data_IF_947749598340
#
_entry.id   IF_947749598340
#
_cell.length_a   1.000
_cell.length_b   1.000
_cell.length_c   1.000
_cell.angle_alpha   90.00
_cell.angle_beta   90.00
_cell.angle_gamma   90.00
#
_symmetry.space_group_name_H-M   'P 1'
#
loop_
_entity.id
_entity.type
_entity.pdbx_description
1 polymer ?
#
# COMPACT_ATOMS: atom_id res chain seq x y z
N UNK A 1 7.75 -51.50 -0.87
CA UNK A 1 8.65 -50.22 -1.13
C UNK A 1 8.03 -49.63 -2.02
N UNK A 2 7.26 -48.92 -1.99
CA UNK A 2 6.76 -47.71 -3.24
C UNK A 2 7.68 -46.50 -3.12
N UNK A 3 8.77 -46.58 -4.23
CA UNK A 3 9.39 -45.32 -4.38
C UNK A 3 8.70 -44.22 -4.34
N UNK A 4 8.57 -43.33 -2.99
CA UNK A 4 7.97 -41.90 -3.17
C UNK A 4 9.02 -41.43 -4.08
N UNK A 5 8.33 -41.12 -5.54
CA UNK A 5 8.82 -40.52 -7.09
C UNK A 5 9.22 -39.16 -6.51
N UNK A 6 10.10 -38.55 -6.77
CA UNK A 6 10.14 -36.95 -5.96
C UNK A 6 9.56 -36.55 -7.56
N UNK A 7 9.04 -35.37 -6.78
CA UNK A 7 8.04 -34.86 -7.71
C UNK A 7 8.84 -33.75 -8.94
N UNK A 8 8.40 -34.07 -10.36
CA UNK A 8 9.22 -33.43 -11.52
C UNK A 8 9.65 -32.03 -11.04
N UNK A 9 10.54 -31.42 -10.96
CA UNK A 9 11.15 -29.47 -10.48
C UNK A 9 10.55 -29.41 -11.79
N UNK A 10 9.62 -28.00 -11.48
CA UNK A 10 8.89 -27.21 -11.95
C UNK A 10 9.59 -26.54 -12.37
N UNK A 11 9.71 -25.95 -13.81
CA UNK A 11 10.49 -25.10 -14.33
C UNK A 11 10.15 -23.71 -14.10
N UNK A 12 10.48 -22.86 -13.60
CA UNK A 12 9.53 -21.24 -12.79
C UNK A 12 10.06 -20.25 -13.85
N UNK A 13 9.39 -19.58 -14.27
CA UNK A 13 9.62 -18.55 -15.39
C UNK A 13 10.50 -17.53 -14.19
N UNK A 14 11.72 -16.91 -14.47
CA UNK A 14 12.72 -16.00 -13.56
C UNK A 14 11.99 -14.33 -13.50
N UNK A 15 12.17 -14.26 -11.80
CA UNK A 15 11.02 -12.82 -11.62
C UNK A 15 10.93 -13.01 -9.96
N UNK A 16 10.48 -12.00 -9.83
CA UNK A 16 9.36 -12.24 -8.54
C UNK A 16 8.95 -13.04 -7.80
N UNK A 17 7.67 -13.30 -8.74
CA UNK A 17 6.98 -14.30 -8.05
C UNK A 17 7.41 -15.94 -8.29
N UNK A 18 8.95 -16.29 -8.67
CA UNK A 18 9.50 -17.05 -8.44
C UNK A 18 9.83 -17.43 -6.87
N UNK A 19 10.08 -16.27 -6.48
CA UNK A 19 10.39 -16.00 -4.63
C UNK A 19 9.13 -16.69 -4.02
N UNK A 20 7.86 -16.35 -4.36
CA UNK A 20 7.00 -16.51 -3.72
C UNK A 20 5.70 -18.15 -4.06
N UNK A 21 6.84 -18.83 -5.01
CA UNK A 21 6.18 -20.04 -5.38
C UNK A 21 5.85 -21.33 -3.96
N UNK A 22 6.46 -20.84 -3.32
CA UNK A 22 5.95 -21.52 -1.62
C UNK A 22 4.75 -21.47 -1.41
N UNK A 23 4.48 -20.15 -1.29
CA UNK A 23 3.45 -19.09 -0.65
C UNK A 23 1.91 -19.15 -1.80
N UNK A 24 2.20 -19.66 -2.51
CA UNK A 24 1.60 -20.38 -3.33
C UNK A 24 1.16 -21.55 -3.13
N UNK A 25 1.85 -22.33 -2.95
CA UNK A 25 2.23 -23.94 -3.00
C UNK A 25 1.06 -23.88 -1.86
N UNK A 26 1.07 -23.31 -0.74
CA UNK A 26 0.42 -23.36 0.83
C UNK A 26 -1.43 -23.19 0.44
N UNK A 27 -1.17 -23.01 -1.03
CA UNK A 27 -3.14 -22.91 -1.07
C UNK A 27 -3.74 -24.19 -1.26
N UNK A 28 -4.54 -24.42 -0.36
CA UNK A 28 -4.88 -25.77 -0.32
C UNK A 28 -6.53 -25.79 -1.19
N UNK A 29 -6.99 -24.54 -1.32
CA UNK A 29 -8.14 -24.18 -2.56
C UNK A 29 -9.47 -24.64 -1.56
N UNK A 30 -9.34 -23.97 0.21
CA UNK A 30 -10.69 -24.58 0.82
C UNK A 30 -11.60 -23.68 0.44
N UNK A 31 -11.35 -22.31 0.23
CA UNK A 31 -12.36 -21.43 -0.41
C UNK A 31 -12.81 -20.27 0.57
N UNK A 32 -12.18 -20.79 2.12
CA UNK A 32 -12.82 -19.74 3.03
C UNK A 32 -12.45 -18.12 2.70
N UNK A 33 -11.11 -17.97 2.04
CA UNK A 33 -10.63 -16.49 1.65
C UNK A 33 -12.25 -15.75 0.43
N UNK A 34 -13.02 -16.97 0.46
CA UNK A 34 -14.08 -16.21 -0.66
C UNK A 34 -14.99 -15.51 0.25
N UNK A 35 -15.32 -15.51 1.52
CA UNK A 35 -16.30 -14.97 2.23
C UNK A 35 -16.00 -13.59 2.55
N UNK A 36 -14.56 -13.33 3.01
CA UNK A 36 -13.88 -12.02 2.96
C UNK A 36 -13.46 -10.90 2.50
N UNK A 37 -13.65 -11.77 1.12
CA UNK A 37 -12.81 -10.66 -0.36
C UNK A 37 -14.00 -9.86 -0.78
N UNK A 38 -13.98 -8.66 -0.53
CA UNK A 38 -14.77 -7.63 -1.29
C UNK A 38 -14.59 -7.36 -2.64
N UNK A 39 -13.46 -7.96 -3.56
CA UNK A 39 -13.91 -7.38 -4.74
C UNK A 39 -14.75 -9.28 -5.41
N UNK A 40 -13.71 -10.45 -5.03
CA UNK A 40 -14.98 -11.36 -5.17
C UNK A 40 -16.27 -11.08 -4.51
N UNK A 41 -17.11 -10.56 -3.35
CA UNK A 41 -18.07 -10.90 -2.82
C UNK A 41 -19.64 -9.91 -3.76
N UNK A 42 -18.25 -9.05 -4.45
CA UNK A 42 -19.29 -8.06 -5.48
C UNK A 42 -19.32 -8.12 -6.52
N UNK A 43 -18.34 -9.14 -7.56
CA UNK A 43 -18.35 -9.86 -8.93
C UNK A 43 -18.49 -11.17 -8.80
N UNK A 44 -18.60 -11.86 -8.15
CA UNK A 44 -18.67 -13.16 -8.24
C UNK A 44 -17.86 -14.39 -8.93
N UNK A 45 -17.21 -13.61 -9.48
CA UNK A 45 -16.14 -14.17 -10.81
C UNK A 45 -14.53 -15.00 -9.82
N UNK A 46 -14.41 -15.90 -10.03
CA UNK A 46 -13.18 -16.65 -9.77
C UNK A 46 -12.05 -16.10 -9.86
N UNK A 47 -11.76 -15.51 -10.93
CA UNK A 47 -10.47 -14.61 -11.30
C UNK A 47 -10.66 -13.40 -10.16
N UNK A 48 -11.31 -12.67 -9.95
CA UNK A 48 -11.52 -12.10 -8.47
C UNK A 48 -11.63 -12.49 -7.20
N UNK A 49 -11.35 -13.20 -7.23
CA UNK A 49 -11.26 -13.68 -5.22
C UNK A 49 -9.34 -13.98 -5.29
N UNK A 50 -9.42 -14.70 -4.23
CA UNK A 50 -7.71 -14.22 -3.57
C UNK A 50 -7.12 -15.82 -4.06
N UNK A 51 -7.93 -16.67 -4.27
CA UNK A 51 -7.57 -18.39 -4.65
C UNK A 51 -7.19 -18.03 -6.35
N UNK A 52 -8.16 -17.24 -7.18
CA UNK A 52 -8.23 -17.13 -8.20
C UNK A 52 -7.00 -16.14 -8.51
N UNK A 53 -6.48 -15.55 -8.27
CA UNK A 53 -5.47 -15.08 -8.05
C UNK A 53 -3.86 -15.52 -7.74
N UNK A 54 -3.76 -16.05 -6.38
CA UNK A 54 -3.05 -17.59 -6.48
C UNK A 54 -3.08 -18.38 -7.71
N UNK A 55 -4.09 -18.82 -8.05
CA UNK A 55 -3.97 -19.71 -9.25
C UNK A 55 -3.54 -19.06 -10.83
N UNK A 56 -3.78 -17.59 -10.94
CA UNK A 56 -3.35 -17.10 -12.07
C UNK A 56 -1.54 -17.12 -11.99
N UNK A 57 -1.20 -16.32 -10.26
CA UNK A 57 0.22 -16.11 -10.47
C UNK A 57 0.83 -17.50 -10.43
N UNK A 58 0.77 -18.64 -10.06
CA UNK A 58 0.77 -19.91 -10.26
C UNK A 58 1.07 -20.36 -11.60
N UNK A 59 0.25 -20.29 -12.30
CA UNK A 59 0.40 -20.12 -13.59
C UNK A 59 0.97 -19.73 -14.54
N UNK A 60 1.30 -18.22 -14.19
CA UNK A 60 2.24 -17.52 -14.40
C UNK A 60 3.78 -17.82 -14.19
N UNK A 61 3.67 -18.05 -13.17
CA UNK A 61 5.29 -18.57 -12.49
C UNK A 61 5.26 -19.31 -13.62
N UNK A 62 4.61 -20.41 -13.51
CA UNK A 62 4.95 -22.13 -14.08
C UNK A 62 5.15 -21.72 -15.40
N UNK A 63 4.85 -21.30 -16.68
CA UNK A 63 4.84 -20.27 -17.89
C UNK A 63 3.57 -20.88 -18.64
N UNK A 64 2.42 -21.32 -17.55
CA UNK A 64 1.09 -21.85 -18.22
C UNK A 64 0.21 -20.42 -18.89
N UNK A 65 0.58 -19.15 -18.59
CA UNK A 65 0.14 -17.95 -18.53
C UNK A 65 0.98 -16.90 -18.92
N UNK A 66 0.23 -16.36 -19.65
CA UNK A 66 1.73 -15.30 -20.62
C UNK A 66 1.22 -13.45 -19.62
N UNK A 67 1.44 -12.36 -19.10
CA UNK A 67 1.61 -11.24 -18.66
C UNK A 67 0.26 -10.57 -19.60
N UNK A 68 -0.87 -10.91 -19.93
CA UNK A 68 -2.08 -10.57 -20.76
C UNK A 68 -2.66 -8.90 -20.16
N UNK A 69 -3.45 -8.31 -20.83
CA UNK A 69 -4.04 -7.26 -20.45
C UNK A 69 -5.05 -7.64 -19.50
N UNK A 70 -5.72 -8.60 -19.80
CA UNK A 70 -6.72 -9.41 -18.93
C UNK A 70 -6.80 -9.56 -17.26
N UNK A 71 -5.35 -10.63 -17.74
CA UNK A 71 -4.93 -10.84 -16.04
C UNK A 71 -4.77 -9.54 -15.18
N UNK A 72 -3.90 -8.62 -16.16
CA UNK A 72 -4.04 -7.13 -15.50
C UNK A 72 -4.87 -7.03 -14.81
N UNK A 73 -6.45 -6.82 -15.60
CA UNK A 73 -7.66 -6.50 -15.12
C UNK A 73 -7.86 -7.14 -13.58
N UNK A 74 -7.66 -8.14 -13.96
CA UNK A 74 -8.25 -9.02 -12.53
C UNK A 74 -7.19 -8.91 -11.20
N UNK A 75 -5.66 -8.52 -11.84
CA UNK A 75 -4.66 -8.44 -10.68
C UNK A 75 -5.24 -6.33 -10.05
N UNK A 76 -5.61 -5.88 -10.64
CA UNK A 76 -5.49 -4.25 -10.38
C UNK A 76 -6.97 -4.47 -9.48
N UNK A 77 -7.93 -4.90 -9.52
CA UNK A 77 -8.91 -5.09 -8.70
C UNK A 77 -8.86 -5.43 -7.23
N UNK A 78 -7.45 -5.97 -6.96
CA UNK A 78 -6.96 -6.41 -5.39
C UNK A 78 -6.66 -5.13 -4.85
N UNK A 79 -7.33 -5.21 -3.41
CA UNK A 79 -7.54 -3.53 -2.71
C UNK A 79 -5.98 -3.94 -1.85
N UNK A 80 -5.70 -5.50 -1.62
CA UNK A 80 -4.32 -5.66 -1.07
C UNK A 80 -4.93 -5.41 0.79
N UNK A 81 -5.91 -5.33 0.58
CA UNK A 81 -6.33 -5.49 2.35
C UNK A 81 -5.91 -6.32 3.61
N UNK A 82 -5.61 -7.98 3.08
CA UNK A 82 -5.09 -8.97 3.75
C UNK A 82 -5.77 -9.52 4.67
N UNK A 83 -7.58 -9.10 4.49
CA UNK A 83 -8.64 -9.92 4.92
C UNK A 83 -8.51 -11.39 4.55
N UNK A 84 -8.12 -11.86 3.43
CA UNK A 84 -7.71 -13.03 2.80
C UNK A 84 -6.60 -13.77 3.31
N UNK A 85 -5.77 -12.85 3.68
CA UNK A 85 -4.56 -13.18 4.89
C UNK A 85 -4.90 -14.05 6.17
N UNK A 86 -5.33 -12.71 6.14
CA UNK A 86 -6.06 -13.07 8.23
C UNK A 86 -6.75 -14.12 8.21
N UNK A 87 -8.07 -14.77 7.51
CA UNK A 87 -8.62 -15.87 7.45
C UNK A 87 -7.72 -17.50 6.77
N UNK A 88 -6.73 -17.46 6.56
CA UNK A 88 -6.14 -18.52 5.45
C UNK A 88 -5.57 -19.48 6.70
N UNK A 89 -6.34 -20.58 6.84
CA UNK A 89 -5.99 -21.82 7.45
C UNK A 89 -4.46 -21.99 7.33
N UNK A 90 -3.61 -22.06 6.08
CA UNK A 90 -2.62 -22.50 5.98
C UNK A 90 -1.30 -21.59 5.40
N UNK A 91 -1.90 -20.42 6.11
CA UNK A 91 -0.94 -18.97 6.47
C UNK A 91 -0.25 -18.27 4.84
N UNK A 92 -1.05 -18.32 3.30
CA UNK A 92 -1.12 -17.74 2.37
C UNK A 92 -0.55 -16.56 2.80
N UNK A 93 0.11 -15.97 2.58
CA UNK A 93 0.08 -14.12 2.33
C UNK A 93 0.22 -13.75 1.52
N UNK A 94 -1.21 -12.87 1.22
CA UNK A 94 -1.62 -12.24 -0.03
C UNK A 94 -0.55 -11.16 -0.61
N UNK A 95 -0.13 -10.16 0.55
CA UNK A 95 0.67 -8.70 -0.22
C UNK A 95 1.86 -9.32 -0.77
N UNK A 96 2.51 -9.98 -0.19
CA UNK A 96 3.96 -10.70 -0.66
C UNK A 96 3.88 -11.08 -2.10
N UNK A 97 2.19 -11.95 -2.64
CA UNK A 97 2.09 -12.30 -3.64
C UNK A 97 1.78 -11.50 -4.65
N UNK A 98 1.12 -10.54 -4.39
CA UNK A 98 0.48 -9.40 -4.87
C UNK A 98 1.53 -8.62 -5.19
N UNK A 99 2.38 -8.52 -4.82
CA UNK A 99 3.77 -7.66 -4.61
C UNK A 99 4.53 -7.77 -6.04
N UNK A 100 4.62 -9.30 -5.78
CA UNK A 100 5.68 -9.81 -6.43
C UNK A 100 4.79 -9.71 -8.12
N UNK A 101 3.55 -9.86 -8.07
CA UNK A 101 2.57 -10.47 -8.92
C UNK A 101 2.91 -8.86 -10.09
N UNK A 102 2.48 -7.97 -9.76
CA UNK A 102 2.44 -6.56 -9.86
C UNK A 102 3.83 -6.40 -10.39
N UNK A 103 5.03 -6.20 -9.65
CA UNK A 103 5.97 -6.35 -10.07
C UNK A 103 6.57 -7.43 -11.23
N UNK A 104 5.60 -8.33 -11.80
CA UNK A 104 6.44 -9.40 -12.77
C UNK A 104 5.41 -8.60 -14.16
N UNK A 105 4.26 -7.99 -13.83
CA UNK A 105 3.30 -7.25 -14.60
C UNK A 105 3.75 -5.71 -15.08
N UNK A 106 4.61 -5.59 -14.23
CA UNK A 106 4.41 -4.10 -14.23
C UNK A 106 4.47 -3.41 -15.60
N UNK A 107 5.39 -3.90 -16.87
CA UNK A 107 6.21 -3.26 -17.65
C UNK A 107 4.69 -3.32 -18.94
N UNK A 108 3.74 -3.65 -18.56
CA UNK A 108 2.98 -3.65 -19.40
C UNK A 108 1.88 -3.07 -18.88
N UNK A 109 2.22 -2.18 -17.35
CA UNK A 109 0.61 -1.76 -16.89
C UNK A 109 1.45 -0.33 -16.15
N UNK A 110 2.30 0.94 -16.56
CA UNK A 110 2.55 1.43 -16.15
C UNK A 110 1.49 2.45 -15.30
N UNK A 111 1.26 3.06 -14.51
CA UNK A 111 0.15 4.56 -14.00
C UNK A 111 0.58 5.92 -15.10
N UNK A 112 -0.42 6.63 -14.94
CA UNK A 112 -0.98 7.48 -15.66
C UNK A 112 0.41 8.43 -15.50
N UNK A 113 1.05 9.21 -16.98
CA UNK A 113 1.99 9.99 -16.31
C UNK A 113 1.81 11.02 -14.91
N UNK A 114 0.95 11.38 -14.75
CA UNK A 114 0.57 12.32 -13.44
C UNK A 114 1.23 11.45 -12.44
N UNK A 115 0.35 10.02 -12.33
CA UNK A 115 0.60 9.10 -10.94
C UNK A 115 2.28 8.73 -10.94
N UNK A 116 2.47 8.47 -11.76
CA UNK A 116 4.39 8.15 -11.93
C UNK A 116 5.21 9.38 -11.37
N UNK A 117 4.44 10.90 -11.83
CA UNK A 117 5.09 11.91 -11.18
C UNK A 117 4.94 12.20 -9.92
N UNK A 118 3.84 12.04 -9.30
CA UNK A 118 3.48 11.85 -8.01
C UNK A 118 4.43 10.90 -7.55
N UNK A 119 4.23 9.35 -7.42
CA UNK A 119 5.20 8.40 -7.02
C UNK A 119 6.57 8.78 -7.02
N UNK A 120 7.29 9.23 -8.20
CA UNK A 120 8.46 9.73 -8.57
C UNK A 120 8.68 10.86 -7.46
N UNK A 121 7.90 11.95 -7.26
CA UNK A 121 8.33 13.29 -7.16
C UNK A 121 7.99 13.25 -5.72
N UNK A 122 6.19 13.61 -6.00
CA UNK A 122 5.79 14.61 -4.99
C UNK A 122 5.61 13.46 -3.21
N UNK A 123 5.43 12.09 -3.35
CA UNK A 123 5.36 11.57 -2.32
C UNK A 123 6.51 10.90 -1.80
N UNK A 124 7.93 11.12 -2.43
CA UNK A 124 9.00 11.43 -1.52
C UNK A 124 9.71 12.20 -1.12
N UNK A 125 9.18 13.17 -1.27
CA UNK A 125 9.51 14.88 -0.78
C UNK A 125 8.53 15.60 -0.36
N UNK A 126 8.69 15.32 1.06
CA UNK A 126 7.87 15.87 2.20
C UNK A 126 7.45 17.35 2.61
N UNK A 127 8.00 18.09 1.97
CA UNK A 127 7.94 20.09 1.35
C UNK A 127 7.28 19.72 0.36
N UNK A 128 7.32 19.51 -0.77
CA UNK A 128 6.59 19.26 -2.22
C UNK A 128 5.09 18.60 -1.46
N UNK A 129 4.93 17.16 -0.68
CA UNK A 129 3.96 16.53 -0.80
C UNK A 129 2.67 17.96 0.04
N UNK A 130 3.53 18.43 1.37
CA UNK A 130 2.78 19.10 2.13
C UNK A 130 2.12 20.45 1.80
N UNK A 131 3.42 20.95 0.88
CA UNK A 131 2.80 22.44 -0.40
C UNK A 131 1.64 22.11 -1.06
N UNK A 132 2.08 20.62 -1.73
CA UNK A 132 0.51 20.36 -2.37
C UNK A 132 -0.46 20.23 -1.47
N UNK A 133 -0.45 19.86 -0.29
CA UNK A 133 -2.19 19.73 0.73
C UNK A 133 -2.32 20.35 1.06
N UNK A 134 -1.54 21.77 1.22
CA UNK A 134 -1.81 23.03 1.54
C UNK A 134 -2.54 23.85 0.55
N UNK A 135 -2.43 23.84 -0.69
CA UNK A 135 -2.86 24.26 -1.80
C UNK A 135 -4.27 23.35 -2.04
N UNK A 136 -3.97 22.07 -1.64
CA UNK A 136 -5.60 21.56 -2.15
C UNK A 136 -6.41 22.01 -0.74
N UNK A 137 -6.31 21.87 0.63
CA UNK A 137 -6.55 22.07 2.02
C UNK A 137 -6.94 24.20 1.18
N UNK A 138 -6.84 25.30 0.39
CA UNK A 138 -6.87 26.26 -0.01
C UNK A 138 -8.29 26.27 -0.71
N UNK A 139 -8.45 25.34 -1.86
CA UNK A 139 -8.57 25.00 -2.72
C UNK A 139 -10.33 24.46 -1.91
N UNK A 140 -10.01 23.23 -1.28
CA UNK A 140 -11.38 23.15 -0.41
C UNK A 140 -12.13 24.45 0.68
N UNK A 141 -11.06 25.41 1.16
CA UNK A 141 -12.11 25.98 2.43
C UNK A 141 -12.29 27.53 1.23
N UNK A 142 -11.89 27.30 -0.01
CA UNK A 142 -12.17 29.09 -0.80
C UNK A 142 -13.81 28.42 -1.45
N UNK A 143 -13.64 27.43 -1.09
CA UNK A 143 -15.13 26.84 -1.80
C UNK A 143 -15.02 26.78 -3.30
N UNK A 144 -13.83 26.95 -3.95
CA UNK A 144 -13.12 26.77 -5.52
C UNK A 144 -14.01 25.27 -5.82
N UNK A 145 -14.04 24.44 -5.01
CA UNK A 145 -14.00 22.67 -5.10
C UNK A 145 -15.72 22.23 -5.19
N UNK A 146 -16.45 23.28 -4.70
CA UNK A 146 -18.07 23.37 -4.63
C UNK A 146 -18.57 23.93 -5.92
N UNK A 147 -17.63 25.27 -6.18
CA UNK A 147 -17.85 26.22 -7.19
C UNK A 147 -17.55 24.90 -8.84
N UNK A 148 -16.69 24.45 -8.66
CA UNK A 148 -15.98 23.24 -9.58
C UNK A 148 -16.57 21.68 -9.98
N UNK A 149 -17.77 21.79 -8.77
CA UNK A 149 -18.81 21.04 -8.81
C UNK A 149 -19.85 21.31 -9.52
N UNK A 150 -20.38 22.64 -9.00
CA UNK A 150 -21.39 23.03 -9.81
C UNK A 150 -21.67 23.72 -11.49
N UNK A 151 -20.63 24.12 -11.62
CA UNK A 151 -20.16 24.54 -12.96
C UNK A 151 -20.05 23.30 -13.97
N UNK A 152 -19.83 21.95 -13.18
CA UNK A 152 -19.15 20.76 -14.06
C UNK A 152 -17.80 20.68 -14.44
N UNK A 153 -17.37 21.80 -14.37
CA UNK A 153 -15.54 21.79 -14.68
C UNK A 153 -15.03 20.40 -14.09
N UNK A 154 -15.80 19.36 -13.29
CA UNK A 154 -15.10 17.92 -13.26
C UNK A 154 -15.71 16.97 -14.01
N UNK A 155 -16.84 16.77 -14.64
CA UNK A 155 -16.90 16.16 -15.10
C UNK A 155 -15.98 15.51 -16.39
N UNK A 156 -14.66 16.37 -16.73
CA UNK A 156 -13.02 15.40 -17.46
C UNK A 156 -13.72 13.84 -17.02
N UNK A 157 -12.89 13.18 -17.90
CA UNK A 157 -12.95 11.69 -17.91
C UNK A 157 -11.55 11.57 -16.21
N UNK A 158 -11.91 11.00 -15.13
CA UNK A 158 -11.18 10.83 -14.48
C UNK A 158 -11.34 12.06 -13.50
N UNK A 159 -11.33 13.38 -13.59
CA UNK A 159 -11.26 13.81 -12.59
C UNK A 159 -12.75 14.11 -10.98
N UNK A 160 -13.44 14.05 -11.89
CA UNK A 160 -14.87 13.95 -10.70
C UNK A 160 -14.26 12.05 -10.11
N UNK A 161 -14.15 11.25 -10.96
CA UNK A 161 -13.53 10.13 -9.70
C UNK A 161 -12.21 10.40 -8.54
N UNK A 162 -11.24 11.01 -9.30
CA UNK A 162 -10.62 11.45 -8.32
C UNK A 162 -11.10 12.28 -7.27
N UNK A 163 -11.89 13.35 -7.36
CA UNK A 163 -12.40 14.46 -6.67
C UNK A 163 -13.18 13.98 -5.32
N UNK A 164 -13.82 13.10 -6.10
CA UNK A 164 -15.00 12.56 -4.77
C UNK A 164 -14.18 11.51 -4.08
N UNK A 165 -12.86 11.00 -4.43
CA UNK A 165 -12.49 10.58 -3.89
C UNK A 165 -11.17 11.37 -2.16
N UNK A 166 -11.30 12.24 -2.99
CA UNK A 166 -10.66 13.27 -2.42
C UNK A 166 -11.12 13.77 -0.46
N UNK A 167 -10.42 13.29 0.64
CA UNK A 167 -11.28 13.68 2.13
C UNK A 167 -10.84 15.17 2.25
N UNK A 168 -11.62 15.28 3.11
CA UNK A 168 -11.32 16.87 3.71
C UNK A 168 -10.19 17.37 4.35
N UNK A 169 -9.12 18.19 3.86
CA UNK A 169 -7.77 17.93 4.14
C UNK A 169 -7.63 18.91 5.61
N UNK A 170 -7.47 18.69 6.83
CA UNK A 170 -7.11 19.06 7.51
C UNK A 170 -6.00 20.72 7.29
N UNK A 171 -6.67 21.78 8.13
CA UNK A 171 -5.81 23.08 8.81
C UNK A 171 -4.39 23.31 9.05
N UNK A 172 -4.38 21.90 9.51
CA UNK A 172 -2.86 21.47 10.48
C UNK A 172 -2.39 20.03 10.36
N UNK A 173 -1.26 20.48 9.94
CA UNK A 173 -0.46 19.22 9.33
C UNK A 173 0.65 18.55 10.55
N UNK A 174 1.59 17.42 11.20
CA UNK A 174 2.19 16.69 11.54
C UNK A 174 3.54 17.03 10.98
N UNK A 175 4.29 17.34 11.30
CA UNK A 175 5.98 17.51 10.55
C UNK A 175 6.80 17.13 12.14
N UNK A 176 6.95 15.64 11.68
CA UNK A 176 8.24 15.09 12.84
C UNK A 176 9.19 15.59 12.72
N UNK A 177 9.93 16.41 13.95
CA UNK A 177 10.74 17.34 14.24
C UNK A 177 11.66 17.04 15.59
N UNK A 178 11.05 15.96 15.81
CA UNK A 178 11.67 15.49 17.46
C UNK A 178 10.67 15.92 18.25
N UNK A 179 9.53 16.23 18.01
CA UNK A 179 8.36 17.19 19.05
C UNK A 179 8.47 15.79 20.03
N UNK A 180 8.44 16.06 21.23
CA UNK A 180 8.12 14.76 22.37
C UNK A 180 7.06 15.03 23.13
N UNK A 181 5.98 14.08 23.79
CA UNK A 181 4.67 13.84 24.29
C UNK A 181 4.94 13.29 25.59
N UNK A 182 4.07 13.75 26.41
CA UNK A 182 4.58 12.82 27.68
C UNK A 182 6.27 12.96 28.51
N UNK A 183 6.19 12.27 29.52
CA UNK A 183 7.22 12.35 30.36
C UNK A 183 7.75 11.39 31.09
N UNK A 184 6.72 10.08 30.62
CA UNK A 184 6.87 8.82 30.94
C UNK A 184 8.22 7.71 31.00
N UNK A 185 8.54 7.05 31.53
CA UNK A 185 9.55 5.79 31.87
C UNK A 185 9.88 5.37 30.22
N UNK A 186 8.57 4.88 29.80
CA UNK A 186 8.87 4.03 28.48
C UNK A 186 8.77 5.15 27.66
N UNK A 187 9.77 4.38 26.26
CA UNK A 187 10.00 5.37 25.06
C UNK A 187 9.13 5.14 24.21
N UNK A 188 8.68 5.76 23.73
CA UNK A 188 8.11 5.62 21.86
C UNK A 188 8.48 6.24 20.64
N UNK A 189 9.20 5.83 19.46
CA UNK A 189 9.42 6.65 18.44
C UNK A 189 8.14 6.41 17.82
N UNK A 190 7.73 7.41 17.46
CA UNK A 190 6.12 7.75 16.51
C UNK A 190 6.22 7.47 14.92
N UNK A 191 6.08 6.54 14.07
CA UNK A 191 5.98 6.50 12.49
C UNK A 191 5.21 7.41 11.98
N UNK A 192 4.97 8.86 11.98
CA UNK A 192 3.57 9.58 11.26
C UNK A 192 3.77 9.54 9.67
N UNK A 193 4.39 8.81 8.99
CA UNK A 193 4.74 8.97 7.34
C UNK A 193 4.48 10.20 7.36
N UNK A 194 4.02 9.64 5.21
CA UNK A 194 3.84 10.84 4.22
C UNK A 194 2.39 11.11 5.05
N UNK A 195 1.21 10.43 4.21
CA UNK A 195 0.15 10.73 4.24
C UNK A 195 -1.16 10.82 5.49
N UNK A 196 -0.54 9.78 6.95
CA UNK A 196 -0.81 9.69 7.89
C UNK A 196 -0.76 11.16 8.55
N UNK A 197 0.76 12.03 8.75
CA UNK A 197 1.37 13.16 9.19
C UNK A 197 0.32 14.33 8.68
N UNK A 198 -0.02 13.86 7.24
CA UNK A 198 -0.83 14.79 6.84
C UNK A 198 -2.45 15.22 6.69
N UNK A 199 -2.69 14.50 5.98
CA UNK A 199 -4.30 14.18 6.44
C UNK A 199 -5.21 13.66 7.35
N UNK A 200 -4.22 13.06 8.35
CA UNK A 200 -4.57 12.24 9.44
C UNK A 200 -4.01 13.23 10.62
N UNK A 201 -3.50 13.95 10.69
CA UNK A 201 -2.28 14.53 11.40
C UNK A 201 -2.86 14.65 13.18
N UNK A 202 -4.42 14.56 13.01
CA UNK A 202 -4.91 14.39 14.71
C UNK A 202 -5.05 12.55 15.11
N UNK A 203 -4.90 11.90 14.33
CA UNK A 203 -4.55 10.44 14.34
C UNK A 203 -3.33 10.28 15.11
N UNK A 204 -2.37 10.71 14.51
CA UNK A 204 -0.91 10.91 14.85
C UNK A 204 -0.78 11.69 16.40
N UNK A 205 -1.49 12.92 16.19
CA UNK A 205 -1.53 13.50 17.90
C UNK A 205 -2.28 12.95 18.46
N UNK A 206 -3.58 12.50 18.44
CA UNK A 206 -4.47 11.45 19.43
C UNK A 206 -3.47 10.48 20.38
N UNK A 207 -3.14 9.47 18.89
CA UNK A 207 -2.14 8.16 19.74
C UNK A 207 -1.09 8.85 20.17
N UNK A 208 -0.35 9.83 20.12
CA UNK A 208 1.07 10.11 20.96
C UNK A 208 0.14 10.71 22.05
N UNK A 209 -0.91 11.54 22.35
CA UNK A 209 -1.87 11.95 23.64
C UNK A 209 -2.06 10.40 24.49
N UNK A 210 -2.70 9.61 23.97
CA UNK A 210 -3.01 8.15 24.71
C UNK A 210 -1.75 7.80 25.15
N UNK A 211 -1.05 7.83 23.95
CA UNK A 211 0.27 6.77 24.68
C UNK A 211 0.94 7.43 25.93
N UNK A 212 0.91 9.04 25.86
CA UNK A 212 1.18 10.02 26.90
C UNK A 212 0.68 9.22 28.40
N UNK A 213 -0.90 9.71 28.74
CA UNK A 213 -1.62 9.18 29.09
C UNK A 213 -1.11 7.43 29.91
N UNK A 214 -0.89 6.57 29.05
CA UNK A 214 -0.13 5.10 29.51
C UNK A 214 1.39 5.57 30.12
N UNK A 215 1.74 6.65 30.70
CA UNK A 215 3.16 7.20 30.82
C UNK A 215 4.35 6.60 29.99
N UNK A 216 3.85 7.01 28.72
CA UNK A 216 4.89 6.95 27.64
C UNK A 216 5.49 8.46 27.02
N UNK A 217 6.83 8.67 27.02
CA UNK A 217 7.29 9.20 26.18
C UNK A 217 7.56 9.61 24.86
N UNK A 218 6.34 9.97 24.37
CA UNK A 218 6.50 9.42 22.61
C UNK A 218 7.45 10.38 21.60
N UNK A 219 8.27 10.59 21.28
CA UNK A 219 8.81 11.29 20.13
C UNK A 219 7.98 11.05 18.71
N UNK A 220 7.93 12.33 17.98
CA UNK A 220 7.94 11.96 16.00
C UNK A 220 9.48 12.50 16.18
N UNK A 221 9.97 11.24 15.61
CA UNK A 221 11.48 11.11 14.98
C UNK A 221 11.33 11.91 13.85
N UNK A 222 12.47 12.89 13.84
CA UNK A 222 12.61 13.65 12.87
C UNK A 222 13.16 13.03 11.69
N UNK A 223 13.35 13.38 10.31
CA UNK A 223 13.96 12.65 9.49
C UNK A 223 13.07 11.46 8.28
N UNK A 224 11.74 10.89 9.11
CA UNK A 224 10.84 10.60 8.64
C UNK A 224 9.94 10.52 7.54
N UNK A 225 9.42 9.95 6.19
CA UNK A 225 8.73 10.49 5.56
C UNK A 225 7.78 9.19 4.61
N UNK A 226 7.78 9.28 3.50
CA UNK A 226 7.02 8.43 3.08
C UNK A 226 7.46 6.89 3.01
N UNK A 227 6.83 5.69 3.70
CA UNK A 227 6.54 4.58 3.93
C UNK A 227 7.17 3.35 3.00
N UNK A 228 6.85 4.04 1.67
CA UNK A 228 6.77 3.09 -0.01
C UNK A 228 6.01 2.02 -0.03
N UNK A 229 4.84 2.04 0.44
CA UNK A 229 3.92 1.22 0.53
C UNK A 229 2.93 1.38 -0.89
N UNK A 230 2.68 2.28 -1.27
CA UNK A 230 1.85 3.25 -2.79
C UNK A 230 3.52 2.85 -3.70
N UNK A 231 4.25 2.34 -3.37
CA UNK A 231 5.37 2.22 -4.39
C UNK A 231 5.28 0.56 -4.96
N UNK A 232 4.98 -0.25 -3.45
CA UNK A 232 5.47 -1.55 -3.40
C UNK A 232 3.79 -1.98 -4.34
N UNK A 233 2.65 -1.37 -3.58
CA UNK A 233 1.40 -1.59 -4.16
C UNK A 233 1.40 -1.59 -5.59
N UNK A 234 2.34 -0.54 -6.28
CA UNK A 234 2.20 -0.54 -8.13
C UNK A 234 3.92 -0.94 -8.69
N UNK A 235 4.19 -1.77 -7.98
CA UNK A 235 5.59 -2.93 -8.70
C UNK A 235 6.90 -2.22 -8.27
N UNK A 236 6.73 -0.84 -7.73
CA UNK A 236 8.28 -0.31 -8.01
C UNK A 236 9.00 -0.65 -5.91
N UNK A 237 9.09 -1.78 -6.53
CA UNK A 237 9.96 -2.46 -5.10
C UNK A 237 11.21 -2.15 -4.73
N UNK A 238 12.31 -1.48 -6.28
CA UNK A 238 13.28 -0.93 -5.57
C UNK A 238 13.21 0.43 -5.06
N UNK A 239 12.09 1.01 -5.52
CA UNK A 239 11.86 2.64 -4.94
C UNK A 239 11.50 2.65 -3.43
N UNK A 240 10.27 1.49 -2.77
CA UNK A 240 9.78 1.19 -2.00
C UNK A 240 10.91 0.94 -0.49
N UNK A 241 12.11 -0.13 -1.36
CA UNK A 241 12.70 -0.22 -0.24
C UNK A 241 14.01 0.92 -0.21
N UNK A 242 14.14 1.74 -0.92
CA UNK A 242 14.32 2.84 -0.36
C UNK A 242 14.02 4.04 0.18
N UNK A 243 12.66 4.25 0.41
CA UNK A 243 12.27 5.07 1.24
C UNK A 243 12.03 4.23 2.76
N UNK A 244 12.09 2.92 2.67
CA UNK A 244 11.96 2.07 4.13
C UNK A 244 13.18 2.24 4.62
N UNK A 245 14.23 2.40 3.80
CA UNK A 245 15.74 2.24 4.04
C UNK A 245 16.12 3.54 5.15
N UNK A 246 15.61 4.97 4.34
CA UNK A 246 15.42 5.97 4.90
C UNK A 246 14.91 6.20 6.21
N UNK A 247 13.91 5.86 6.04
CA UNK A 247 12.59 5.76 7.36
C UNK A 247 13.69 4.65 8.84
N UNK A 248 13.97 3.71 8.18
CA UNK A 248 14.94 2.71 8.93
C UNK A 248 15.85 3.68 10.04
N UNK A 249 17.10 4.02 8.97
CA UNK A 249 17.93 5.09 9.46
C UNK A 249 17.65 6.21 10.48
N UNK A 250 16.22 6.62 9.83
CA UNK A 250 15.79 8.11 10.55
C UNK A 250 15.65 7.14 11.99
N UNK A 251 15.35 6.70 12.58
CA UNK A 251 14.93 5.77 13.77
C UNK A 251 16.01 5.03 14.33
N UNK A 252 17.05 4.50 13.64
CA UNK A 252 18.03 3.88 14.70
C UNK A 252 18.72 5.07 14.82
N UNK A 253 18.69 6.34 14.21
CA UNK A 253 19.04 7.50 14.73
C UNK A 253 18.85 8.53 15.68
N UNK A 254 17.37 8.02 16.38
CA UNK A 254 16.53 8.46 17.34
C UNK A 254 17.03 8.06 18.51
N UNK A 255 17.18 8.83 19.32
CA UNK A 255 17.83 8.96 20.75
C UNK A 255 16.84 7.78 21.37
N UNK A 256 15.56 7.75 20.80
CA UNK A 256 14.59 6.96 21.85
C UNK A 256 14.59 5.38 21.74
N UNK A 257 16.14 4.58 21.29
CA UNK A 257 16.25 3.13 21.58
C UNK A 257 16.26 3.26 23.02
#
# INVERSE_FOLDING_TARGET
>A
MTTIDTPPRVRLRPGPLAAQYGNMEACIRCGLCLSVCPTYQTTLFEEESPRGRIAMAKALAEGHLDATRDLRRHEASCLVCEACTAICPTGVRMEELQVALRTQVVETSRPPLAGRLALAWLFPHMALFRAAFRLLWLYQRSGLQAAARGMGLLRAPGLAAVDALLPPVPSHFLAPRGQLWGTGGRRVALFAGCVMSTLFAETDRNTADVLSVCGCSVEATAGQGCCGALHAHTGDTPRARRLAQRNIAAFERSPTK
#
